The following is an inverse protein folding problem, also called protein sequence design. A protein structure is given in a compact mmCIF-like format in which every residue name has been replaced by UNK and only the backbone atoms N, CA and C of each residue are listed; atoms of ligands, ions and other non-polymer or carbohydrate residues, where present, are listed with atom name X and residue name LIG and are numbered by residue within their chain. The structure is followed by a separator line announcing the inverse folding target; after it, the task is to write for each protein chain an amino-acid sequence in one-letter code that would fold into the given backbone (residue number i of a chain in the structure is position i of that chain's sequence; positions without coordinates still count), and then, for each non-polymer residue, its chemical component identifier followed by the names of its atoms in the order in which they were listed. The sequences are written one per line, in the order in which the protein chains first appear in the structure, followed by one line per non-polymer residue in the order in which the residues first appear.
data_IF_765595692872
#
_entry.id   IF_765595692872
#
_cell.length_a   1.000
_cell.length_b   1.000
_cell.length_c   1.000
_cell.angle_alpha   90.00
_cell.angle_beta   90.00
_cell.angle_gamma   90.00
#
_symmetry.space_group_name_H-M   'P 1'
#
loop_
_entity.id
_entity.type
_entity.pdbx_description
1 polymer ?
#
# COMPACT_ATOMS: atom_id res chain seq x y z
N UNK A 1 -5.42 9.46 12.28
CA UNK A 1 -6.00 10.92 12.72
C UNK A 1 -7.65 11.26 11.58
N UNK A 2 -7.74 11.01 10.25
CA UNK A 2 -8.68 11.57 9.69
C UNK A 2 -10.13 10.48 9.95
N UNK A 3 -9.69 8.80 10.07
CA UNK A 3 -11.01 7.71 10.44
C UNK A 3 -11.30 7.75 12.10
N UNK A 4 -10.38 8.26 13.06
CA UNK A 4 -10.92 7.79 14.23
C UNK A 4 -11.77 9.45 14.55
N UNK A 5 -11.53 10.47 13.78
CA UNK A 5 -12.23 12.09 14.00
C UNK A 5 -13.65 11.38 13.66
N UNK A 6 -13.57 10.74 12.07
CA UNK A 6 -15.35 10.48 11.68
C UNK A 6 -16.04 9.38 12.48
N UNK A 7 -15.34 8.69 13.19
CA UNK A 7 -15.74 7.37 14.32
C UNK A 7 -16.35 7.96 15.24
N UNK A 8 -15.31 9.16 15.98
CA UNK A 8 -15.61 9.77 16.99
C UNK A 8 -16.99 11.11 16.99
N UNK A 9 -17.54 10.72 15.75
CA UNK A 9 -18.77 11.56 15.21
C UNK A 9 -18.23 13.08 15.34
N UNK A 10 -17.15 13.25 14.84
CA UNK A 10 -16.40 14.66 14.05
C UNK A 10 -16.11 15.67 15.54
N UNK A 11 -16.07 14.79 16.61
CA UNK A 11 -15.34 15.50 17.67
C UNK A 11 -13.98 16.23 17.69
N UNK A 12 -13.84 17.28 17.97
CA UNK A 12 -12.17 17.55 17.24
C UNK A 12 -11.51 18.24 18.80
N UNK A 13 -11.66 17.88 20.15
CA UNK A 13 -11.38 17.84 21.12
C UNK A 13 -10.02 17.80 21.34
N UNK A 14 -9.66 16.20 21.04
CA UNK A 14 -8.23 16.01 21.26
C UNK A 14 -7.09 16.93 20.54
N UNK A 15 -7.79 17.18 18.92
CA UNK A 15 -6.92 18.24 17.96
C UNK A 15 -6.97 19.00 18.87
N UNK A 16 -7.69 19.79 19.34
CA UNK A 16 -7.96 21.41 19.81
C UNK A 16 -6.60 21.47 20.66
N UNK A 17 -7.38 20.68 21.95
CA UNK A 17 -5.81 20.41 23.01
C UNK A 17 -4.79 20.24 22.84
N UNK A 18 -4.44 19.53 21.79
CA UNK A 18 -3.18 19.01 21.65
C UNK A 18 -2.38 19.66 19.80
N UNK A 19 -3.28 21.16 19.48
CA UNK A 19 -2.88 21.54 17.94
C UNK A 19 -1.43 21.54 18.07
N UNK A 20 -0.51 22.61 19.15
CA UNK A 20 0.77 22.54 18.50
C UNK A 20 1.40 21.29 18.21
N UNK A 21 1.11 20.15 18.87
CA UNK A 21 1.83 18.89 18.32
C UNK A 21 1.48 18.38 17.18
N UNK A 22 0.33 18.84 16.94
CA UNK A 22 -0.32 17.84 15.31
C UNK A 22 0.01 18.89 14.33
N UNK A 23 -0.58 20.40 14.72
CA UNK A 23 0.61 21.05 13.68
C UNK A 23 2.24 21.13 13.21
N UNK A 24 2.76 20.67 14.31
CA UNK A 24 4.39 20.59 14.38
C UNK A 24 4.46 19.53 13.19
N UNK A 25 3.58 18.40 13.74
CA UNK A 25 3.34 16.72 13.31
C UNK A 25 3.11 17.04 11.65
N UNK A 26 2.62 17.75 10.97
CA UNK A 26 1.76 18.33 10.01
C UNK A 26 2.91 18.64 9.09
N UNK A 27 3.28 19.91 9.82
CA UNK A 27 4.86 20.91 9.14
C UNK A 27 5.82 19.37 8.99
N UNK A 28 6.69 18.18 9.45
CA UNK A 28 7.25 17.65 9.63
C UNK A 28 6.82 16.44 8.29
N UNK A 29 5.98 16.24 8.69
CA UNK A 29 4.93 15.51 7.24
C UNK A 29 5.09 16.22 5.97
N UNK A 30 4.53 16.94 5.78
CA UNK A 30 4.79 18.39 4.34
C UNK A 30 5.82 18.77 4.18
N UNK A 31 7.20 18.71 4.94
CA UNK A 31 8.64 19.36 4.92
C UNK A 31 9.10 17.92 4.24
N UNK A 32 8.93 16.61 5.07
CA UNK A 32 9.54 15.34 4.36
C UNK A 32 8.97 14.80 2.92
N UNK A 33 7.83 15.32 2.38
CA UNK A 33 7.05 15.12 1.32
C UNK A 33 7.87 15.63 0.40
N UNK A 34 8.14 16.97 0.71
CA UNK A 34 8.55 17.85 -0.22
C UNK A 34 10.13 17.61 -0.52
N UNK A 35 10.74 17.23 0.59
CA UNK A 35 11.99 17.24 0.38
C UNK A 35 12.43 16.20 -0.54
N UNK A 36 11.61 14.84 -0.30
CA UNK A 36 11.70 13.37 -1.19
C UNK A 36 11.13 13.84 -3.06
N UNK A 37 10.28 15.03 -3.04
CA UNK A 37 10.26 15.25 -4.21
C UNK A 37 11.63 15.85 -4.84
N UNK A 38 13.04 16.23 -4.32
CA UNK A 38 14.36 16.25 -4.82
C UNK A 38 14.44 16.83 -6.16
N UNK A 39 13.54 17.67 -6.12
CA UNK A 39 13.39 18.70 -7.28
C UNK A 39 14.63 19.38 -7.44
N UNK A 40 15.19 19.52 -6.19
CA UNK A 40 16.56 20.99 -6.09
C UNK A 40 18.00 20.09 -6.55
N UNK A 41 17.96 18.82 -4.82
CA UNK A 41 18.83 18.18 -4.52
C UNK A 41 18.22 16.45 -4.16
N UNK A 42 19.07 15.67 -3.47
CA UNK A 42 18.99 14.35 -2.60
C UNK A 42 18.16 14.79 -1.74
N UNK A 43 18.10 15.51 -0.58
CA UNK A 43 17.46 15.81 0.44
C UNK A 43 18.17 15.43 1.42
N UNK A 44 17.73 15.61 2.74
CA UNK A 44 18.67 15.24 3.82
C UNK A 44 18.73 13.88 4.23
N UNK A 45 17.84 13.12 3.90
CA UNK A 45 17.79 11.77 4.24
C UNK A 45 18.66 11.20 3.91
N UNK A 46 19.69 10.04 4.02
CA UNK A 46 21.14 9.30 4.01
C UNK A 46 20.87 7.61 4.77
N UNK A 47 20.81 6.68 4.08
CA UNK A 47 20.84 5.55 4.93
C UNK A 47 21.84 4.84 4.10
N UNK A 48 22.75 3.78 5.22
CA UNK A 48 23.56 3.00 5.06
C UNK A 48 23.57 1.40 6.16
N UNK A 49 23.56 0.29 5.88
CA UNK A 49 23.89 -0.33 6.83
C UNK A 49 24.80 -1.51 6.46
N UNK A 50 25.79 -1.81 7.57
CA UNK A 50 26.86 -2.47 7.38
C UNK A 50 26.76 -3.70 7.05
N UNK A 51 27.41 -4.18 5.81
CA UNK A 51 27.33 -5.66 5.18
C UNK A 51 25.93 -5.17 3.77
N UNK A 52 25.58 -4.35 3.73
CA UNK A 52 24.72 -3.93 2.71
C UNK A 52 25.34 -3.20 1.53
N UNK A 53 26.01 -3.24 0.83
CA UNK A 53 26.12 -1.92 -0.36
C UNK A 53 24.96 -1.35 -1.34
N UNK A 54 25.02 -0.16 -0.26
CA UNK A 54 23.27 0.47 -1.16
C UNK A 54 23.89 2.27 -1.50
N UNK A 55 23.33 2.32 -2.02
CA UNK A 55 23.75 4.12 -2.60
C UNK A 55 23.69 4.74 -1.03
N UNK A 56 24.05 5.48 -0.16
CA UNK A 56 23.77 6.10 0.69
C UNK A 56 22.38 7.13 0.40
N UNK A 57 22.32 7.95 -0.53
CA UNK A 57 21.09 8.68 -0.78
C UNK A 57 20.28 8.10 -1.68
N UNK A 58 19.75 6.87 -1.51
CA UNK A 58 19.16 6.05 -2.24
C UNK A 58 19.18 5.63 -3.92
N UNK A 59 18.09 5.07 -4.39
CA UNK A 59 18.49 4.75 -5.75
C UNK A 59 18.28 6.39 -6.65
N UNK A 60 18.83 5.75 -7.80
CA UNK A 60 18.03 7.19 -8.77
C UNK A 60 17.21 7.74 -9.41
N UNK A 61 16.67 8.66 -8.93
CA UNK A 61 15.50 8.66 -9.67
C UNK A 61 15.45 10.15 -10.89
N UNK A 62 14.77 10.23 -11.71
CA UNK A 62 13.97 11.93 -12.29
C UNK A 62 13.09 12.38 -11.41
N UNK A 63 13.42 13.47 -11.09
CA UNK A 63 12.44 14.14 -9.95
C UNK A 63 11.28 14.84 -11.00
N UNK A 64 10.03 14.06 -10.89
CA UNK A 64 9.02 14.00 -11.29
C UNK A 64 7.82 14.34 -10.98
N UNK A 65 8.06 14.71 -9.42
CA UNK A 65 6.89 15.28 -8.51
C UNK A 65 6.39 13.87 -7.54
N UNK A 66 6.57 12.78 -8.15
CA UNK A 66 6.16 11.90 -6.69
C UNK A 66 7.31 11.82 -5.77
N UNK A 67 7.03 11.31 -4.78
CA UNK A 67 7.75 11.28 -3.33
C UNK A 67 9.13 10.09 -3.41
N UNK A 68 10.21 10.40 -3.58
CA UNK A 68 11.51 9.07 -3.53
C UNK A 68 11.10 8.30 -1.96
N UNK A 69 11.12 7.73 -2.66
CA UNK A 69 10.96 6.01 -1.12
C UNK A 69 12.38 5.09 -0.73
N UNK A 70 12.86 4.91 0.01
CA UNK A 70 14.04 4.20 0.17
C UNK A 70 13.62 3.01 0.57
N UNK A 71 12.79 2.29 1.53
CA UNK A 71 12.34 0.93 1.76
C UNK A 71 10.42 0.91 1.42
N UNK A 72 10.60 -0.07 0.90
CA UNK A 72 8.93 -0.98 1.05
C UNK A 72 8.66 -0.74 2.62
N UNK A 73 7.27 -1.11 2.55
CA UNK A 73 6.29 -1.70 3.58
C UNK A 73 6.83 -2.51 4.61
N UNK A 74 8.12 -3.49 4.04
CA UNK A 74 8.49 -4.49 4.15
C UNK A 74 9.71 -4.57 4.21
N UNK A 75 10.58 -2.96 4.91
CA UNK A 75 11.73 -2.60 5.04
C UNK A 75 12.83 -2.82 4.61
N UNK A 76 12.13 -3.87 3.06
CA UNK A 76 13.06 -3.48 2.20
C UNK A 76 13.50 -2.45 1.47
N UNK A 77 14.56 -2.43 0.82
CA UNK A 77 15.29 -1.43 -0.08
C UNK A 77 14.77 -1.82 -1.70
N UNK A 78 14.29 -0.43 -2.07
CA UNK A 78 13.38 -0.14 -3.27
C UNK A 78 14.49 -0.89 -4.56
N UNK A 79 13.84 -1.02 -5.58
CA UNK A 79 14.57 -1.34 -7.13
C UNK A 79 14.58 -0.15 -7.25
N UNK A 80 13.51 0.63 -7.26
CA UNK A 80 12.74 1.99 -7.89
C UNK A 80 12.20 2.42 -7.22
N UNK A 81 12.68 4.17 -7.05
CA UNK A 81 12.27 4.92 -5.81
C UNK A 81 11.28 5.92 -5.70
N UNK A 82 10.51 5.32 -6.79
CA UNK A 82 8.91 5.82 -6.94
C UNK A 82 8.11 4.13 -6.43
N UNK A 83 7.72 3.74 -5.17
CA UNK A 83 6.91 2.84 -5.01
C UNK A 83 5.49 3.57 -5.13
N UNK A 84 4.60 3.00 -6.10
CA UNK A 84 3.28 3.33 -6.61
C UNK A 84 2.38 3.44 -5.67
N UNK A 85 1.81 2.43 -4.96
CA UNK A 85 1.13 2.06 -3.66
C UNK A 85 1.43 3.21 -2.92
N UNK A 86 2.70 3.11 -2.41
CA UNK A 86 2.88 4.45 -1.28
C UNK A 86 2.43 5.90 -2.23
N UNK A 87 2.88 5.71 -3.25
CA UNK A 87 1.99 7.66 -4.08
C UNK A 87 0.34 7.24 -4.02
N UNK A 88 0.17 6.56 -4.11
CA UNK A 88 -1.43 6.84 -3.74
C UNK A 88 -1.91 7.11 -2.59
N UNK A 89 -1.30 6.42 -1.46
CA UNK A 89 -1.85 6.66 -0.25
C UNK A 89 -1.62 7.79 -0.28
N UNK A 90 -0.03 8.26 -0.22
CA UNK A 90 0.27 9.93 0.45
C UNK A 90 -0.60 10.92 -0.57
N UNK A 91 -1.25 10.47 -1.62
CA UNK A 91 -2.51 11.35 -2.54
C UNK A 91 -3.81 11.51 -1.45
N UNK A 92 -3.91 10.32 -1.32
CA UNK A 92 -5.40 10.29 -0.75
C UNK A 92 -5.40 10.51 0.57
N UNK A 93 -4.29 10.48 1.64
CA UNK A 93 -4.28 10.75 2.31
C UNK A 93 -3.87 11.78 2.72
N UNK A 94 -3.26 13.08 2.26
CA UNK A 94 -2.93 14.65 1.95
C UNK A 94 -4.40 15.16 1.56
N UNK A 95 -5.08 14.40 0.99
CA UNK A 95 -6.80 14.72 0.48
C UNK A 95 -7.65 14.73 2.08
N UNK A 96 -7.27 13.53 2.47
CA UNK A 96 -8.03 13.23 4.10
C UNK A 96 -7.56 14.55 4.76
N UNK A 97 -6.34 14.53 5.08
CA UNK A 97 -5.85 15.94 5.88
C UNK A 97 -6.61 17.27 5.15
N UNK A 98 -6.26 17.46 4.34
CA UNK A 98 -7.15 18.41 3.75
C UNK A 98 -8.41 18.90 4.21
N UNK A 99 -9.40 17.38 4.22
CA UNK A 99 -10.35 17.78 4.87
C UNK A 99 -10.13 18.11 6.15
N UNK A 100 -9.60 17.52 7.35
CA UNK A 100 -9.46 17.86 8.76
C UNK A 100 -9.18 19.24 9.15
N UNK A 101 -7.84 19.42 8.69
CA UNK A 101 -7.33 20.95 8.56
C UNK A 101 -8.14 22.02 8.02
N UNK A 102 -9.43 21.64 7.48
CA UNK A 102 -10.28 22.73 6.94
C UNK A 102 -11.22 22.45 8.23
N UNK A 103 -11.65 21.59 8.69
CA UNK A 103 -12.67 21.86 10.00
C UNK A 103 -12.29 22.01 11.36
N UNK A 104 -10.42 22.35 11.23
CA UNK A 104 -9.67 22.83 12.74
C UNK A 104 -9.55 23.97 12.01
N UNK A 105 -9.78 24.64 11.09
CA UNK A 105 -9.28 26.21 10.25
C UNK A 105 -7.98 26.76 10.94
N UNK A 106 -7.40 25.37 10.21
CA UNK A 106 -5.89 25.75 10.09
C UNK A 106 -5.28 25.50 8.68
N UNK A 107 -6.31 26.00 7.88
CA UNK A 107 -5.98 26.26 6.41
C UNK A 107 -4.60 27.25 6.07
N UNK A 108 -4.79 28.69 6.77
CA UNK A 108 -3.52 29.72 6.43
C UNK A 108 -2.22 28.74 6.96
N UNK A 109 -2.65 27.90 7.53
CA UNK A 109 -0.95 26.95 8.00
C UNK A 109 -0.44 26.43 7.04
N UNK A 110 -1.75 25.94 6.37
CA UNK A 110 -0.74 24.35 5.92
C UNK A 110 -1.72 24.14 4.24
N UNK A 111 -2.65 25.30 3.55
CA UNK A 111 -3.34 24.70 2.67
C UNK A 111 -2.44 24.69 1.54
N UNK A 112 -1.48 25.39 1.30
CA UNK A 112 -1.18 25.85 -0.26
C UNK A 112 0.03 24.65 -0.37
N UNK A 113 0.82 24.05 0.84
CA UNK A 113 1.13 23.04 0.69
C UNK A 113 0.90 21.80 0.38
N UNK A 114 -0.39 21.35 1.20
CA UNK A 114 -0.93 20.24 0.78
C UNK A 114 -1.63 20.25 -0.43
N UNK A 115 -2.32 21.22 -1.05
CA UNK A 115 -2.71 21.56 -2.54
C UNK A 115 -1.20 21.06 -3.62
N UNK A 116 -0.24 21.75 -3.22
CA UNK A 116 0.59 21.68 -4.09
C UNK A 116 1.32 20.30 -4.34
N UNK A 117 1.59 19.43 -2.87
CA UNK A 117 1.54 17.68 -3.00
C UNK A 117 0.62 17.09 -3.97
N UNK A 118 -0.81 17.10 -3.51
CA UNK A 118 -1.92 16.54 -3.94
C UNK A 118 -1.69 17.06 -5.88
N UNK A 119 -1.79 18.23 -6.39
CA UNK A 119 -1.30 19.10 -7.24
C UNK A 119 -0.33 17.83 -8.36
N UNK A 120 0.90 17.73 -7.36
CA UNK A 120 2.48 17.03 -8.09
C UNK A 120 2.06 15.55 -8.00
N UNK A 121 1.29 14.80 -7.03
CA UNK A 121 1.22 13.23 -7.42
C UNK A 121 -0.53 13.03 -8.43
N UNK A 122 -1.17 14.16 -7.91
CA UNK A 122 -2.31 14.20 -9.10
C UNK A 122 -1.60 13.60 -10.54
N UNK A 123 -1.14 14.67 -10.76
CA UNK A 123 -0.81 15.02 -12.14
C UNK A 123 -0.18 13.36 -12.95
N UNK A 124 0.31 12.93 -11.82
CA UNK A 124 1.32 11.65 -12.41
C UNK A 124 0.51 10.27 -12.29
N UNK A 125 -0.27 10.35 -11.04
CA UNK A 125 -1.11 9.34 -10.79
C UNK A 125 -2.66 8.96 -11.83
N UNK A 126 -3.24 10.11 -12.11
CA UNK A 126 -3.87 10.33 -12.53
C UNK A 126 -3.87 11.08 -13.97
N UNK A 127 -2.54 10.77 -14.92
CA UNK A 127 -2.54 11.60 -15.89
C UNK A 127 -3.70 11.26 -16.90
N UNK A 128 -4.29 12.14 -18.07
CA UNK A 128 -6.01 11.45 -18.49
C UNK A 128 -5.63 10.32 -19.47
N UNK A 129 -3.89 10.26 -19.67
CA UNK A 129 -3.85 9.12 -20.91
C UNK A 129 -4.15 7.95 -19.86
N UNK A 130 -4.14 7.92 -18.80
CA UNK A 130 -4.77 6.64 -18.07
C UNK A 130 -6.25 6.63 -18.72
N UNK A 131 -7.27 7.26 -18.69
CA UNK A 131 -8.36 7.57 -18.74
C UNK A 131 -8.75 6.82 -20.09
N UNK A 132 -7.72 7.14 -21.41
CA UNK A 132 -7.84 6.63 -22.50
C UNK A 132 -7.23 5.47 -22.69
N UNK A 133 -6.69 4.44 -21.51
CA UNK A 133 -6.40 3.52 -21.26
C UNK A 133 -4.74 3.04 -21.82
N UNK A 134 -4.64 4.06 -21.99
CA UNK A 134 -2.40 4.09 -22.75
C UNK A 134 -1.87 4.17 -21.36
N UNK A 135 -0.54 4.02 -22.25
CA UNK A 135 0.59 4.00 -21.18
C UNK A 135 1.02 5.24 -20.37
N UNK A 136 1.54 5.36 -19.55
CA UNK A 136 1.94 6.05 -18.78
C UNK A 136 3.64 5.95 -18.26
N UNK A 137 3.95 6.84 -17.32
CA UNK A 137 4.87 6.31 -16.26
C UNK A 137 4.56 5.22 -15.40
N UNK A 138 3.59 5.65 -14.86
CA UNK A 138 3.24 4.35 -13.56
C UNK A 138 2.02 3.41 -14.30
N UNK A 139 1.96 3.47 -15.38
CA UNK A 139 0.72 2.68 -15.76
C UNK A 139 1.94 1.24 -17.16
N UNK A 140 1.43 0.67 -17.73
CA UNK A 140 2.03 -0.27 -18.59
C UNK A 140 1.36 -1.25 -19.67
N UNK A 141 1.08 -1.09 -20.59
CA UNK A 141 0.31 -2.22 -21.48
C UNK A 141 1.16 -3.71 -22.00
N UNK A 142 0.02 -4.99 -20.53
CA UNK A 142 0.91 -5.62 -20.82
C UNK A 142 0.29 -6.54 -21.22
N UNK A 143 0.80 -7.83 -22.48
CA UNK A 143 0.02 -8.47 -23.26
C UNK A 143 -1.22 -9.13 -23.15
N UNK A 144 -0.59 -9.85 -21.55
CA UNK A 144 -1.90 -10.46 -21.12
C UNK A 144 -2.86 -9.91 -20.32
N UNK A 145 -2.66 -8.76 -19.51
CA UNK A 145 -3.45 -7.92 -18.66
C UNK A 145 -4.09 -6.66 -19.34
N UNK A 146 -3.53 -6.33 -20.13
CA UNK A 146 -4.16 -5.01 -20.67
C UNK A 146 -3.16 -3.68 -20.14
N UNK A 147 -3.85 -2.90 -19.52
CA UNK A 147 -3.04 -1.52 -18.91
C UNK A 147 -3.15 -2.06 -17.21
N UNK A 148 -1.75 -2.42 -16.67
CA UNK A 148 -1.55 -2.37 -15.54
C UNK A 148 -1.05 -1.10 -14.39
N UNK A 149 -0.93 -1.51 -13.29
CA UNK A 149 0.27 -0.29 -12.33
C UNK A 149 1.19 -0.95 -12.45
N UNK A 150 2.66 -0.67 -12.58
CA UNK A 150 3.99 -0.68 -11.99
C UNK A 150 3.58 -0.50 -10.73
N UNK A 151 4.46 -1.47 -9.59
CA UNK A 151 4.90 -1.14 -8.29
C UNK A 151 5.69 -0.17 -7.90
N UNK A 152 6.71 -0.23 -8.43
CA UNK A 152 7.84 1.16 -8.57
C UNK A 152 8.53 1.79 -10.46
N UNK A 153 8.93 2.53 -9.92
CA UNK A 153 9.29 3.62 -11.29
C UNK A 153 10.27 4.70 -11.10
N UNK A 154 11.38 4.41 -11.50
CA UNK A 154 12.47 5.51 -11.42
C UNK A 154 12.16 6.88 -12.15
N UNK A 155 11.13 6.91 -12.73
CA UNK A 155 11.08 8.20 -13.91
C UNK A 155 11.50 8.24 -14.99
N UNK A 156 12.48 7.72 -15.45
CA UNK A 156 13.52 7.57 -16.40
C UNK A 156 12.60 6.89 -17.74
N UNK A 157 11.58 5.61 -16.95
CA UNK A 157 10.80 5.07 -18.13
C UNK A 157 11.50 3.44 -17.47
N UNK A 158 11.75 3.03 -16.41
CA UNK A 158 12.21 2.05 -15.72
C UNK A 158 10.82 1.84 -14.63
N UNK A 159 10.37 0.05 -14.98
CA UNK A 159 9.62 -0.21 -14.11
C UNK A 159 10.06 -1.56 -13.69
N UNK A 160 9.47 -1.72 -12.08
CA UNK A 160 9.71 -2.92 -11.72
C UNK A 160 7.99 -3.46 -11.33
N UNK A 161 7.56 -4.47 -12.15
CA UNK A 161 6.05 -4.96 -12.65
C UNK A 161 6.49 -6.38 -11.44
N UNK A 162 5.79 -6.15 -10.46
CA UNK A 162 5.70 -7.34 -8.91
C UNK A 162 4.50 -6.59 -8.12
N UNK A 163 4.33 -7.42 -6.98
CA UNK A 163 3.62 -6.56 -6.16
C UNK A 163 4.13 -7.07 -4.78
N UNK A 164 4.30 -6.98 -3.43
CA UNK A 164 4.66 -7.08 -2.41
C UNK A 164 3.33 -7.36 -1.41
N UNK A 165 3.50 -8.20 -0.33
CA UNK A 165 2.29 -8.44 1.05
C UNK A 165 2.09 -7.26 1.97
N UNK A 166 2.96 -6.57 1.98
CA UNK A 166 2.77 -5.36 3.22
C UNK A 166 2.31 -4.38 2.55
N UNK A 167 1.15 -4.07 3.29
CA UNK A 167 0.46 -2.51 3.11
C UNK A 167 1.09 -1.46 3.38
N UNK A 168 1.21 -0.06 2.09
CA UNK A 168 0.44 -0.46 1.00
C UNK A 168 1.17 -0.59 -0.01
N UNK A 169 0.48 -1.97 -0.89
CA UNK A 169 0.65 -2.75 -2.10
C UNK A 169 -0.18 -2.52 -2.72
N UNK A 170 -0.09 -2.69 -4.18
CA UNK A 170 -1.23 -2.62 -5.34
C UNK A 170 -2.45 -3.62 -5.06
N UNK A 171 -2.56 -4.77 -4.26
CA UNK A 171 -3.81 -5.47 -3.87
C UNK A 171 -4.64 -4.39 -3.13
N UNK A 172 -3.76 -3.86 -2.06
CA UNK A 172 -4.61 -2.67 -0.98
C UNK A 172 -5.35 -1.63 -1.52
N UNK A 173 -4.57 -1.48 -2.89
CA UNK A 173 -5.82 0.04 -3.44
C UNK A 173 -6.83 0.34 -2.80
N UNK A 174 -7.66 -0.62 -3.24
CA UNK A 174 -9.02 -0.07 -3.02
C UNK A 174 -9.52 0.09 -1.53
N UNK A 175 -8.59 -0.94 -0.74
CA UNK A 175 -8.75 -1.08 1.05
C UNK A 175 -7.80 0.87 1.69
N UNK A 176 -6.99 1.45 1.12
CA UNK A 176 -6.37 2.78 1.31
C UNK A 176 -7.17 3.83 0.78
N UNK A 177 -7.77 3.48 -0.75
CA UNK A 177 -7.68 4.64 -1.40
C UNK A 177 -9.10 4.58 -1.99
N UNK A 178 -10.43 4.02 -1.59
CA UNK A 178 -11.74 3.85 -2.23
C UNK A 178 -12.56 4.79 -3.01
N UNK A 179 -11.97 6.13 -2.74
CA UNK A 179 -12.81 7.08 -3.72
C UNK A 179 -12.05 7.14 -4.90
N UNK A 180 -10.06 6.72 -4.72
CA UNK A 180 -9.36 6.99 -5.51
C UNK A 180 -9.59 6.22 -6.55
N UNK A 181 -9.52 4.57 -5.92
CA UNK A 181 -9.37 3.35 -6.64
C UNK A 181 -10.41 2.54 -6.30
N UNK A 182 -11.51 2.63 -6.33
CA UNK A 182 -12.55 1.73 -6.06
C UNK A 182 -12.08 0.13 -6.89
N UNK A 183 -12.80 -0.69 -6.11
CA UNK A 183 -12.96 -2.66 -6.16
C UNK A 183 -13.28 -2.56 -7.63
N UNK A 184 -14.16 -1.88 -8.30
CA UNK A 184 -14.27 -2.25 -9.90
C UNK A 184 -13.64 -1.28 -10.66
N UNK A 185 -12.34 -0.98 -10.65
CA UNK A 185 -11.72 -0.04 -11.42
C UNK A 185 -10.78 -0.95 -12.40
N UNK A 186 -11.02 -0.76 -13.75
CA UNK A 186 -10.74 -1.58 -14.48
C UNK A 186 -8.93 -1.81 -14.27
N UNK A 187 -8.21 -1.45 -14.58
CA UNK A 187 -6.91 -0.52 -14.49
C UNK A 187 -6.45 -1.71 -12.75
N UNK A 188 -7.04 -1.25 -12.00
CA UNK A 188 -6.82 -2.09 -10.67
C UNK A 188 -6.94 -3.34 -10.74
N UNK A 189 -8.33 -4.08 -11.74
CA UNK A 189 -8.88 -5.39 -11.90
C UNK A 189 -7.60 -6.41 -12.18
N UNK A 190 -7.66 -5.38 -13.91
CA UNK A 190 -6.20 -5.71 -14.53
C UNK A 190 -5.35 -5.97 -13.79
N UNK A 191 -4.10 -5.27 -12.75
CA UNK A 191 -3.10 -5.52 -11.97
C UNK A 191 -3.31 -6.53 -11.06
N UNK A 192 -4.52 -6.77 -10.63
CA UNK A 192 -5.19 -7.84 -9.64
C UNK A 192 -5.14 -9.16 -10.00
N UNK A 193 -5.27 -9.34 -11.36
CA UNK A 193 -5.27 -10.62 -11.90
C UNK A 193 -4.10 -10.80 -12.76
N UNK A 194 -3.34 -9.68 -12.83
CA UNK A 194 -1.31 -10.05 -12.85
C UNK A 194 -0.80 -10.19 -11.42
N UNK A 195 -1.13 -9.18 -10.36
CA UNK A 195 -0.43 -9.45 -9.45
C UNK A 195 -0.70 -11.20 -8.71
N UNK A 196 -2.05 -11.56 -8.61
CA UNK A 196 -2.26 -12.83 -8.44
C UNK A 196 -2.09 -14.28 -9.00
N UNK A 197 -1.25 -13.59 -9.74
CA UNK A 197 -0.57 -14.68 -10.64
C UNK A 197 0.50 -14.96 -10.73
N UNK A 198 0.96 -16.50 -11.88
CA UNK A 198 2.74 -16.32 -11.77
C UNK A 198 3.34 -15.48 -12.90
N UNK A 199 2.89 -14.32 -12.90
CA UNK A 199 3.51 -13.23 -13.99
C UNK A 199 4.00 -12.40 -12.87
N UNK A 200 3.23 -12.39 -11.57
CA UNK A 200 4.24 -11.44 -10.10
C UNK A 200 5.70 -12.77 -9.91
N UNK A 201 6.45 -12.01 -9.96
CA UNK A 201 7.89 -12.73 -9.37
C UNK A 201 7.68 -13.12 -7.71
N UNK A 202 6.59 -12.85 -7.14
CA UNK A 202 6.35 -12.55 -6.01
C UNK A 202 5.48 -13.47 -5.11
N UNK A 203 4.50 -13.76 -6.61
CA UNK A 203 2.99 -14.71 -6.15
C UNK A 203 3.67 -16.06 -6.03
N UNK A 204 3.21 -16.70 -4.97
CA UNK A 204 3.71 -18.59 -4.76
C UNK A 204 2.20 -19.25 -5.22
N UNK A 205 2.26 -20.62 -5.67
CA UNK A 205 1.36 -21.01 -5.43
C UNK A 205 1.99 -22.67 -5.29
N UNK A 206 1.33 -23.45 -4.19
CA UNK A 206 1.84 -24.69 -3.66
C UNK A 206 0.01 -25.70 -3.69
N UNK A 207 0.81 -26.99 -2.85
CA UNK A 207 -0.61 -27.85 -2.50
C UNK A 207 -2.21 -26.96 -1.53
N UNK A 208 -1.78 -26.33 -0.47
CA UNK A 208 -2.50 -25.52 0.44
C UNK A 208 -2.59 -24.33 -0.01
N UNK A 209 -1.42 -23.52 0.10
CA UNK A 209 -1.26 -22.14 -0.12
C UNK A 209 -1.49 -21.35 -1.50
N UNK A 210 -2.36 -20.44 -2.02
CA UNK A 210 -1.57 -19.36 -2.62
C UNK A 210 -1.72 -17.91 -2.26
N UNK A 211 -0.93 -17.02 -3.06
CA UNK A 211 -0.52 -15.81 -2.20
C UNK A 211 0.84 -14.85 -2.76
N UNK A 212 0.67 -13.24 -2.32
CA UNK A 212 1.58 -13.12 -3.09
C UNK A 212 2.54 -13.14 -1.43
N UNK A 213 4.30 -13.41 -1.83
CA UNK A 213 5.23 -13.19 -0.33
C UNK A 213 5.93 -11.21 -0.92
N UNK A 214 7.44 -11.78 -0.85
CA UNK A 214 7.93 -10.28 -0.77
C UNK A 214 9.65 -11.12 -0.82
N UNK A 215 10.59 -10.51 -1.24
CA UNK A 215 11.59 -10.72 -1.09
C UNK A 215 12.23 -11.04 0.10
N UNK A 216 11.80 -10.44 1.10
CA UNK A 216 11.98 -9.97 2.42
C UNK A 216 11.95 -11.81 3.39
N UNK A 217 10.85 -13.06 2.58
CA UNK A 217 11.28 -14.08 3.30
C UNK A 217 11.51 -15.15 2.42
N UNK A 218 11.68 -14.49 1.70
CA UNK A 218 12.41 -15.26 0.36
C UNK A 218 11.22 -15.91 -0.49
N UNK A 219 11.39 -17.02 -1.04
CA UNK A 219 10.78 -17.92 -1.98
C UNK A 219 10.01 -18.76 -1.25
N UNK A 220 8.50 -18.98 -2.00
CA UNK A 220 7.47 -20.13 -1.36
C UNK A 220 6.88 -19.51 -0.13
N UNK A 221 7.33 -18.56 0.42
CA UNK A 221 6.70 -18.18 1.45
C UNK A 221 5.53 -16.41 1.18
N UNK A 222 4.31 -17.32 1.48
CA UNK A 222 3.28 -16.14 1.17
C UNK A 222 2.87 -15.59 2.76
N UNK A 223 2.44 -14.68 2.53
CA UNK A 223 1.86 -13.73 3.87
C UNK A 223 0.52 -13.63 4.20
N UNK A 224 -0.32 -13.82 5.66
CA UNK A 224 -1.45 -13.63 5.52
C UNK A 224 -2.03 -12.34 5.73
N UNK A 225 -1.23 -11.30 5.37
CA UNK A 225 -1.05 -9.87 5.16
C UNK A 225 -1.88 -9.96 3.91
N UNK A 226 -1.22 -10.43 2.73
CA UNK A 226 -1.23 -10.51 1.26
C UNK A 226 -3.66 -11.35 1.11
N UNK A 227 -3.15 -12.51 1.51
CA UNK A 227 -4.57 -13.13 1.97
C UNK A 227 -5.70 -12.44 2.34
N UNK A 228 -5.67 -11.87 3.52
CA UNK A 228 -6.76 -11.05 4.09
C UNK A 228 -6.83 -9.82 3.12
N UNK A 229 -5.62 -9.00 2.57
CA UNK A 229 -6.05 -8.38 1.52
C UNK A 229 -7.05 -8.07 0.27
N UNK A 230 -6.25 -9.54 -0.34
CA UNK A 230 -7.21 -10.57 -1.15
C UNK A 230 -8.58 -10.49 -0.97
N UNK A 231 -9.54 -10.83 0.63
CA UNK A 231 -10.31 -10.83 0.49
C UNK A 231 -11.45 -9.88 1.19
N UNK A 232 -10.42 -8.95 1.41
CA UNK A 232 -10.73 -7.42 1.65
C UNK A 232 -11.32 -6.79 0.64
N UNK A 233 -10.57 -6.47 -0.65
CA UNK A 233 -10.49 -5.93 -1.43
C UNK A 233 -11.39 -6.52 -2.75
N UNK A 234 -12.75 -7.79 -2.55
CA UNK A 234 -13.06 -8.47 -3.46
C UNK A 234 -14.95 -8.60 -3.16
N UNK A 235 -15.84 -8.50 -3.84
CA UNK A 235 -17.00 -9.07 -3.88
C UNK A 235 -17.48 -10.01 -3.86
N UNK A 236 -16.87 -10.99 -4.85
CA UNK A 236 -16.80 -12.35 -4.91
C UNK A 236 -16.63 -13.33 -3.67
N UNK A 237 -18.06 -13.78 -3.21
CA UNK A 237 -18.15 -14.63 -2.05
C UNK A 237 -16.90 -16.14 -1.87
N UNK A 238 -16.81 -16.03 -3.36
CA UNK A 238 -16.15 -17.85 -3.27
C UNK A 238 -14.89 -17.67 -3.41
N UNK A 239 -14.26 -16.12 -3.96
CA UNK A 239 -12.70 -15.77 -3.84
C UNK A 239 -13.00 -15.52 -2.15
N UNK A 240 -13.52 -15.19 -1.61
CA UNK A 240 -13.50 -14.65 0.14
C UNK A 240 -13.42 -15.52 0.82
N UNK A 241 -14.52 -16.72 0.65
CA UNK A 241 -14.21 -17.97 1.39
C UNK A 241 -13.01 -19.04 1.09
N UNK A 242 -12.50 -18.50 -0.35
CA UNK A 242 -11.27 -19.36 -0.15
C UNK A 242 -9.77 -18.62 0.69
N UNK A 243 -10.09 -17.27 0.36
CA UNK A 243 -9.17 -16.63 1.39
C UNK A 243 -9.27 -17.35 3.18
N UNK A 244 -10.51 -17.44 3.22
CA UNK A 244 -11.14 -17.81 4.79
C UNK A 244 -10.29 -19.02 5.00
N UNK A 245 -10.63 -20.11 4.06
CA UNK A 245 -10.05 -21.29 4.18
C UNK A 245 -8.66 -21.30 4.15
N UNK A 246 -8.16 -21.14 3.24
CA UNK A 246 -6.67 -20.95 3.20
C UNK A 246 -5.94 -20.20 4.32
N UNK A 247 -6.62 -19.14 5.08
CA UNK A 247 -5.98 -18.63 6.61
C UNK A 247 -6.27 -19.57 7.60
N UNK A 248 -7.67 -20.50 7.43
CA UNK A 248 -7.74 -21.06 9.32
C UNK A 248 -7.02 -22.71 8.61
N UNK A 249 -6.65 -23.30 7.37
CA UNK A 249 -5.55 -23.89 7.25
C UNK A 249 -4.33 -24.06 7.58
N UNK A 250 -3.65 -22.64 7.70
CA UNK A 250 -2.44 -22.23 7.72
C UNK A 250 -2.26 -21.71 8.97
N UNK A 251 -2.45 -21.77 9.95
CA UNK A 251 -2.15 -21.00 10.90
C UNK A 251 -1.22 -21.48 11.78
N UNK A 252 -0.55 -23.07 11.43
CA UNK A 252 0.56 -23.37 11.74
C UNK A 252 0.44 -24.23 13.18
N UNK A 253 -1.04 -24.41 13.69
CA UNK A 253 -1.38 -25.10 14.71
C UNK A 253 -1.49 -23.79 16.13
N UNK A 254 -1.39 -23.09 15.45
CA UNK A 254 -1.50 -21.40 16.69
C UNK A 254 -2.55 -20.26 17.29
N UNK A 255 -3.40 -20.71 16.27
CA UNK A 255 -4.31 -20.05 16.42
C UNK A 255 -4.52 -18.53 16.01
N UNK A 256 -3.21 -18.33 15.29
CA UNK A 256 -2.59 -16.83 15.61
C UNK A 256 -2.32 -16.56 13.17
N UNK A 257 -1.99 -15.08 13.32
CA UNK A 257 -1.73 -15.17 12.07
C UNK A 257 -0.39 -14.88 12.30
N UNK A 258 0.73 -15.39 11.23
CA UNK A 258 2.16 -15.20 10.69
C UNK A 258 2.45 -14.69 10.30
N UNK A 259 3.50 -13.93 9.70
CA UNK A 259 4.28 -12.88 9.18
C UNK A 259 4.12 -13.86 7.45
N UNK A 260 4.80 -14.58 7.39
CA UNK A 260 4.58 -15.72 6.15
C UNK A 260 4.88 -17.08 6.34
N UNK A 261 4.39 -18.07 5.49
CA UNK A 261 3.57 -19.03 5.65
C UNK A 261 4.32 -19.83 5.05
N UNK A 262 5.25 -21.45 4.71
CA UNK A 262 5.54 -21.71 3.26
C UNK A 262 3.77 -22.60 2.65
N UNK A 263 3.83 -22.25 1.49
CA UNK A 263 3.02 -23.09 0.24
C UNK A 263 2.75 -23.85 1.15
N UNK A 264 3.68 -25.19 1.02
CA UNK A 264 3.75 -26.40 1.14
C UNK A 264 3.50 -27.25 2.44
N UNK A 265 4.10 -26.16 3.37
CA UNK A 265 3.99 -26.44 4.53
C UNK A 265 4.01 -25.53 5.71
N UNK A 266 2.43 -25.20 6.65
CA UNK A 266 2.03 -24.52 7.63
C UNK A 266 3.02 -24.11 8.89
N UNK A 267 3.31 -25.36 8.91
CA UNK A 267 4.44 -25.81 10.14
C UNK A 267 5.30 -24.82 10.65
N UNK A 268 6.23 -24.08 8.82
CA UNK A 268 7.36 -23.85 8.73
C UNK A 268 6.48 -22.02 8.47
N UNK A 269 6.70 -21.40 9.37
CA UNK A 269 6.34 -20.17 9.02
C UNK A 269 7.33 -18.91 9.92
N UNK A 270 7.35 -17.75 9.70
CA UNK A 270 7.74 -16.91 10.71
C UNK A 270 6.82 -15.85 11.24
N UNK A 271 7.59 -15.12 12.45
CA UNK A 271 7.19 -14.56 13.69
C UNK A 271 5.79 -15.45 13.98
N UNK A 272 5.85 -16.54 15.53
CA UNK A 272 4.53 -16.75 16.11
C UNK A 272 3.85 -15.26 16.56
N UNK A 273 4.40 -14.67 16.47
CA UNK A 273 3.62 -13.66 17.12
C UNK A 273 3.70 -11.97 16.43
N UNK A 274 2.35 -11.88 15.57
CA UNK A 274 2.33 -10.37 14.53
C UNK A 274 1.34 -9.89 15.33
N UNK A 275 1.07 -8.64 15.95
CA UNK A 275 -0.30 -8.48 16.39
C UNK A 275 -0.70 -7.80 14.80
N UNK A 276 -0.14 -6.85 14.22
CA UNK A 276 -0.72 -6.10 13.13
C UNK A 276 -1.38 -7.44 11.90
N UNK A 277 -1.09 -8.51 11.87
CA UNK A 277 -2.14 -9.73 10.48
C UNK A 277 -2.80 -10.08 12.06
N UNK A 278 -2.38 -9.74 12.85
CA UNK A 278 -3.75 -10.54 13.68
C UNK A 278 -5.31 -9.87 14.50
N UNK A 279 -4.86 -8.16 13.98
CA UNK A 279 -5.52 -7.30 13.62
C UNK A 279 -6.12 -6.86 12.46
N UNK A 280 -5.47 -7.13 11.52
CA UNK A 280 -6.18 -6.90 9.81
C UNK A 280 -7.24 -8.65 9.66
N UNK A 281 -6.55 -9.83 11.03
CA UNK A 281 -7.64 -10.58 10.41
C UNK A 281 -9.29 -10.48 11.22
N UNK A 282 -8.79 -9.47 12.66
CA UNK A 282 -10.06 -9.70 12.91
C UNK A 282 -10.68 -8.66 12.35
N UNK A 283 -10.47 -7.41 11.95
CA UNK A 283 -11.08 -6.53 11.26
C UNK A 283 -12.04 -7.13 9.99
N UNK A 284 -10.62 -7.89 9.47
CA UNK A 284 -11.38 -9.04 7.73
C UNK A 284 -12.90 -9.78 8.61
N UNK A 285 -12.43 -10.21 9.85
CA UNK A 285 -13.90 -11.44 10.12
C UNK A 285 -15.00 -10.37 10.69
N UNK A 286 -14.64 -9.13 11.49
CA UNK A 286 -15.59 -7.96 11.34
C UNK A 286 -16.51 -7.56 10.37
N UNK A 287 -15.61 -7.16 9.35
CA UNK A 287 -16.29 -6.55 8.14
C UNK A 287 -17.31 -7.63 7.69
N UNK A 288 -16.91 -9.08 7.81
CA UNK A 288 -17.86 -10.28 7.26
C UNK A 288 -18.89 -10.25 7.93
N UNK A 289 -18.62 -10.31 9.35
CA UNK A 289 -19.97 -10.50 10.11
C UNK A 289 -20.73 -9.54 10.38
N UNK A 290 -20.47 -8.54 9.90
CA UNK A 290 -21.35 -7.33 9.54
C UNK A 290 -22.29 -7.20 8.20
N UNK A 291 -21.47 -7.63 7.05
CA UNK A 291 -22.07 -8.02 6.07
C UNK A 291 -22.39 -8.50 5.24
N UNK A 292 -21.81 -9.62 5.40
CA UNK A 292 -21.72 -11.33 4.65
C UNK A 292 -21.79 -12.40 5.96
N UNK A 293 -22.75 -12.02 7.35
CA UNK A 293 -22.65 -13.65 7.68
C UNK A 293 -22.63 -14.74 7.38
N UNK A 294 -23.37 -15.05 6.17
CA UNK A 294 -23.37 -15.95 5.66
C UNK A 294 -22.50 -16.84 5.37
N UNK A 295 -20.81 -16.04 5.13
CA UNK A 295 -19.47 -16.67 5.07
C UNK A 295 -18.94 -17.28 5.90
N UNK A 296 -19.78 -17.06 7.41
CA UNK A 296 -18.98 -17.45 8.77
C UNK A 296 -19.53 -18.52 8.68
N UNK A 297 -20.37 -19.19 8.69
CA UNK A 297 -21.16 -20.51 8.52
C UNK A 297 -20.73 -21.66 7.87
#
# INVERSE_FOLDING_TARGET
MHSYWKEVNYDLTLFRENEQSFKKTIRIILQTMKEQQRFNESGPYTYQRQGHPSNPSGQEAKPIGLIHTFFRPSDDLQTFPYLIPSQFFAHYTLKLLLELIKKLEWTNDFNDDILKLISNLHDILFDDKIANNEETLITFKHSKYDLIYSYEIDGFGNRNLMDDSNIPSLLSLPYLCPDDIPIKHSIYQNTRKFILSSDNPWFFKGNLLEGIGGPHCGKSMVWPLAIIMRGLTTTDDDEIRFCLDMLQKSHGNTGFMHESININSPMHYTRSWFAWANSLFGEFIWKLYREKPYLLN
#
